data_IF_934876876563
#
_entry.id   IF_934876876563
#
_cell.length_a   1.000
_cell.length_b   1.000
_cell.length_c   1.000
_cell.angle_alpha   90.00
_cell.angle_beta   90.00
_cell.angle_gamma   90.00
#
_symmetry.space_group_name_H-M   'P 1'
#
loop_
_entity.id
_entity.type
_entity.pdbx_description
1 polymer ?
#
# COMPACT_ATOMS: atom_id res chain seq x y z
N UNK A 1 -8.04 -11.95 38.55
CA UNK A 1 -9.62 -11.42 37.75
C UNK A 1 -10.59 -12.71 37.61
N UNK A 2 -12.06 -12.52 36.31
CA UNK A 2 -12.88 -12.80 36.62
C UNK A 2 -12.39 -14.36 35.16
N UNK A 3 -13.24 -15.37 34.85
CA UNK A 3 -12.72 -16.15 33.56
C UNK A 3 -12.88 -15.44 32.62
N UNK A 4 -14.17 -14.29 32.69
CA UNK A 4 -14.50 -14.09 31.21
C UNK A 4 -13.14 -12.87 31.25
N UNK A 5 -12.64 -12.25 32.04
CA UNK A 5 -10.92 -11.48 31.60
C UNK A 5 -10.02 -12.19 31.38
N UNK A 6 -9.67 -13.47 31.88
CA UNK A 6 -8.89 -14.32 31.25
C UNK A 6 -8.81 -14.83 30.39
N UNK A 7 -10.20 -15.42 29.87
CA UNK A 7 -10.00 -15.94 28.35
C UNK A 7 -9.74 -14.43 27.28
N UNK A 8 -10.07 -13.71 27.56
CA UNK A 8 -9.92 -12.23 26.52
C UNK A 8 -8.53 -11.95 26.76
N UNK A 9 -7.58 -12.39 27.36
CA UNK A 9 -6.14 -12.22 27.64
C UNK A 9 -5.04 -13.63 27.39
N UNK A 10 -6.19 -14.16 27.00
CA UNK A 10 -5.60 -15.50 26.51
C UNK A 10 -4.63 -15.61 25.25
N UNK A 11 -5.08 -14.72 24.29
CA UNK A 11 -4.21 -14.47 23.24
C UNK A 11 -2.82 -14.12 23.50
N UNK A 12 -3.12 -13.44 24.26
CA UNK A 12 -2.04 -12.34 24.63
C UNK A 12 -0.24 -13.14 25.66
N UNK A 13 -1.34 -14.48 26.45
CA UNK A 13 -0.17 -15.25 27.08
C UNK A 13 0.84 -16.41 26.47
N UNK A 14 0.76 -16.40 24.99
CA UNK A 14 2.04 -17.27 24.84
C UNK A 14 3.62 -16.04 24.41
N UNK A 15 3.29 -14.94 25.29
CA UNK A 15 4.16 -14.03 24.84
C UNK A 15 4.91 -13.86 26.21
N UNK A 16 4.25 -14.58 27.25
CA UNK A 16 4.70 -14.38 28.81
C UNK A 16 3.26 -14.89 29.53
N UNK A 17 3.14 -15.23 30.79
CA UNK A 17 2.09 -15.28 31.75
C UNK A 17 2.05 -14.42 32.47
N UNK A 18 1.26 -13.27 33.10
CA UNK A 18 1.18 -12.41 34.06
C UNK A 18 0.96 -13.53 35.53
N UNK A 19 1.49 -12.45 36.60
CA UNK A 19 1.13 -12.98 37.79
C UNK A 19 -0.14 -13.51 38.30
N UNK A 20 -1.07 -12.54 37.63
CA UNK A 20 -2.83 -12.73 37.99
C UNK A 20 -3.12 -13.46 37.37
N UNK A 21 -2.95 -14.10 35.98
CA UNK A 21 -3.13 -15.06 35.12
C UNK A 21 -2.79 -16.97 35.67
N UNK A 22 -1.63 -16.66 36.33
CA UNK A 22 -1.27 -17.97 37.26
C UNK A 22 -1.77 -17.50 38.57
N UNK A 23 -2.26 -16.92 39.14
CA UNK A 23 -3.36 -17.20 40.59
C UNK A 23 -4.55 -17.63 40.03
N UNK A 24 -4.91 -16.90 38.52
CA UNK A 24 -6.36 -17.34 38.64
C UNK A 24 -6.30 -19.33 38.13
N UNK A 25 -5.29 -19.39 37.23
CA UNK A 25 -5.30 -20.96 36.97
C UNK A 25 -5.10 -21.66 37.49
N UNK A 26 -4.57 -21.43 39.37
CA UNK A 26 -4.36 -22.61 40.29
C UNK A 26 -5.51 -22.53 41.34
N UNK A 27 -6.77 -21.35 41.00
CA UNK A 27 -8.03 -21.26 42.05
C UNK A 27 -9.02 -21.63 40.91
N UNK A 28 -9.30 -22.13 39.51
CA UNK A 28 -10.15 -22.56 38.56
C UNK A 28 -9.58 -23.46 37.73
N UNK A 29 -10.34 -24.72 37.81
CA UNK A 29 -9.76 -25.92 37.35
C UNK A 29 -10.44 -25.77 35.65
N UNK A 30 -11.37 -24.97 35.78
CA UNK A 30 -12.04 -25.01 34.06
C UNK A 30 -11.10 -23.94 33.69
N UNK A 31 -10.29 -23.27 33.81
CA UNK A 31 -9.60 -22.55 33.05
C UNK A 31 -7.71 -22.89 32.83
N UNK A 32 -8.31 -23.68 34.12
CA UNK A 32 -6.56 -24.94 33.93
C UNK A 32 -6.76 -25.88 32.89
N UNK A 33 -8.09 -26.89 32.75
CA UNK A 33 -8.04 -27.36 31.78
C UNK A 33 -8.11 -26.93 30.32
N UNK A 34 -8.34 -26.25 29.82
CA UNK A 34 -8.58 -25.44 28.63
C UNK A 34 -7.51 -24.45 28.30
N UNK A 35 -6.48 -24.22 29.09
CA UNK A 35 -4.97 -23.73 29.27
C UNK A 35 -4.45 -24.87 28.59
N UNK A 36 -4.38 -26.05 29.42
CA UNK A 36 -3.76 -27.66 29.42
C UNK A 36 -3.96 -28.09 27.92
N UNK A 37 -5.65 -28.34 27.32
CA UNK A 37 -6.27 -28.26 25.99
C UNK A 37 -5.27 -27.71 24.97
N UNK A 38 -5.36 -26.40 25.14
CA UNK A 38 -4.29 -25.73 24.11
C UNK A 38 -3.11 -26.02 23.83
N UNK A 39 -2.36 -26.27 25.30
CA UNK A 39 -1.16 -26.62 25.31
C UNK A 39 -1.03 -27.87 24.59
N UNK A 40 -2.38 -28.68 24.90
CA UNK A 40 -2.12 -30.19 23.97
C UNK A 40 -2.08 -30.01 22.69
N UNK A 41 -3.08 -28.90 22.16
CA UNK A 41 -2.98 -28.76 20.68
C UNK A 41 -1.57 -28.20 20.30
N UNK A 42 -0.87 -27.45 20.66
CA UNK A 42 0.24 -26.69 20.51
C UNK A 42 1.08 -27.53 20.29
N UNK A 43 1.41 -28.74 21.10
CA UNK A 43 2.30 -29.48 21.60
C UNK A 43 2.62 -30.67 19.78
N UNK A 44 1.21 -30.92 19.61
CA UNK A 44 0.93 -31.81 18.92
C UNK A 44 0.65 -31.27 17.43
N UNK A 45 0.44 -29.91 17.39
CA UNK A 45 0.61 -29.15 16.00
C UNK A 45 2.10 -29.30 15.38
N UNK A 46 3.08 -28.77 16.50
CA UNK A 46 4.22 -29.00 16.41
C UNK A 46 4.75 -30.39 15.63
N UNK A 47 4.08 -31.59 15.99
CA UNK A 47 4.53 -32.54 15.88
C UNK A 47 4.06 -32.79 14.18
N UNK A 48 3.06 -32.16 13.83
CA UNK A 48 2.62 -32.19 12.22
C UNK A 48 3.30 -31.68 11.27
N UNK A 49 4.32 -30.51 12.27
CA UNK A 49 4.68 -29.59 11.04
C UNK A 49 6.28 -30.05 10.58
N UNK A 50 6.67 -30.96 11.12
CA UNK A 50 7.73 -31.81 10.44
C UNK A 50 7.62 -33.01 9.41
N UNK A 51 5.99 -33.22 9.49
CA UNK A 51 6.15 -33.93 7.93
C UNK A 51 5.40 -33.56 7.23
N UNK A 52 5.07 -32.04 7.02
CA UNK A 52 4.64 -31.64 5.58
C UNK A 52 5.19 -30.55 5.13
N UNK A 53 6.85 -30.40 5.36
CA UNK A 53 7.61 -29.57 4.41
C UNK A 53 7.58 -29.79 2.92
N UNK A 54 6.90 -28.64 2.23
CA UNK A 54 6.90 -28.62 1.15
C UNK A 54 7.97 -28.78 -0.05
N UNK A 55 7.81 -29.28 -0.97
CA UNK A 55 8.82 -29.86 -1.99
C UNK A 55 9.77 -28.63 -2.16
N UNK A 56 11.30 -28.65 -2.01
CA UNK A 56 12.34 -27.32 -2.71
C UNK A 56 11.90 -26.62 -4.12
N UNK A 57 10.99 -27.64 -4.65
CA UNK A 57 10.51 -26.94 -5.86
C UNK A 57 9.54 -25.53 -5.83
N UNK A 58 8.58 -26.13 -4.73
CA UNK A 58 7.40 -25.30 -4.33
C UNK A 58 8.25 -24.24 -3.90
N UNK A 59 9.23 -24.04 -3.00
CA UNK A 59 9.92 -23.17 -2.39
C UNK A 59 10.65 -22.14 -3.37
N UNK A 60 11.47 -23.07 -4.21
CA UNK A 60 11.54 -22.36 -5.16
C UNK A 60 10.70 -21.52 -6.01
N UNK A 61 9.68 -21.52 -6.33
CA UNK A 61 8.47 -21.09 -7.21
C UNK A 61 8.20 -20.15 -6.53
N UNK A 62 7.43 -20.46 -5.37
CA UNK A 62 6.93 -19.21 -4.31
C UNK A 62 8.42 -17.96 -3.99
N UNK A 63 9.55 -18.42 -4.34
CA UNK A 63 10.72 -17.15 -4.32
C UNK A 63 11.15 -16.49 -5.46
N UNK A 64 10.66 -17.16 -6.50
CA UNK A 64 10.77 -16.56 -7.86
C UNK A 64 9.43 -15.48 -8.16
N UNK A 65 8.36 -15.60 -7.78
CA UNK A 65 6.78 -15.45 -7.70
C UNK A 65 7.17 -14.11 -6.95
N UNK A 66 7.80 -14.00 -5.31
CA UNK A 66 7.72 -13.17 -4.91
C UNK A 66 8.83 -11.81 -5.40
N UNK A 67 9.73 -12.23 -5.53
CA UNK A 67 10.89 -11.72 -6.60
C UNK A 67 9.81 -10.91 -7.32
N UNK A 68 9.40 -11.48 -8.63
CA UNK A 68 8.66 -11.00 -9.81
C UNK A 68 8.03 -9.80 -9.32
N UNK A 69 7.05 -10.36 -8.32
CA UNK A 69 6.34 -9.30 -7.04
C UNK A 69 6.34 -8.12 -6.74
N UNK A 70 7.77 -8.24 -6.65
CA UNK A 70 9.31 -7.29 -5.83
C UNK A 70 8.40 -7.05 -4.13
N UNK A 71 8.08 -7.73 -4.16
CA UNK A 71 7.51 -8.28 -2.65
C UNK A 71 9.12 -8.53 -1.07
N UNK A 72 9.89 -9.60 -2.37
CA UNK A 72 11.31 -10.11 -1.70
C UNK A 72 12.27 -8.78 -2.61
N UNK A 73 13.22 -7.96 -1.74
CA UNK A 73 13.96 -7.89 -2.40
C UNK A 73 15.46 -8.17 -2.46
N UNK A 74 16.66 -8.82 -2.51
CA UNK A 74 17.66 -9.13 -2.33
C UNK A 74 17.83 -8.27 -1.25
N UNK A 75 18.21 -9.17 -0.07
CA UNK A 75 19.25 -8.42 1.10
C UNK A 75 20.43 -8.11 0.57
N UNK A 76 20.53 -6.40 0.90
CA UNK A 76 21.70 -5.91 0.56
C UNK A 76 22.37 -5.95 0.76
N UNK A 77 22.95 -7.14 2.27
CA UNK A 77 24.51 -6.78 2.97
C UNK A 77 25.29 -7.88 1.74
N UNK A 78 24.92 -8.42 0.70
CA UNK A 78 25.47 -8.77 -0.24
C UNK A 78 26.15 -7.63 -1.23
N UNK A 79 26.02 -6.33 -1.21
CA UNK A 79 26.97 -4.89 -1.94
C UNK A 79 27.93 -4.87 -1.44
N UNK A 80 29.45 -5.41 -1.95
CA UNK A 80 30.79 -4.88 -1.77
C UNK A 80 30.89 -3.58 -1.41
N UNK A 81 30.94 -2.88 -0.75
CA UNK A 81 30.92 -1.09 -0.27
C UNK A 81 32.26 -0.72 -1.68
N UNK A 82 31.28 -0.08 -2.89
CA UNK A 82 32.14 0.64 -3.62
C UNK A 82 31.64 1.90 -2.79
N UNK A 83 32.12 2.25 -1.41
CA UNK A 83 32.44 3.60 -0.96
C UNK A 83 33.62 4.04 -0.70
N UNK A 84 34.16 4.00 -1.70
CA UNK A 84 35.83 4.93 -2.21
C UNK A 84 36.05 5.58 -3.11
N UNK A 85 34.77 5.93 -4.07
CA UNK A 85 35.67 6.31 -5.55
C UNK A 85 34.67 8.04 -5.67
N UNK A 86 33.55 8.17 -4.37
CA UNK A 86 32.80 9.62 -4.53
C UNK A 86 33.40 10.65 -3.86
N UNK A 87 34.01 10.65 -3.23
CA UNK A 87 35.13 11.42 -2.26
C UNK A 87 35.59 12.97 -3.02
N UNK A 88 36.24 12.24 -3.88
CA UNK A 88 37.07 13.29 -4.87
C UNK A 88 35.99 14.02 -6.39
N UNK A 89 35.07 13.85 -6.23
CA UNK A 89 34.14 14.72 -7.12
C UNK A 89 33.44 15.80 -6.55
N UNK A 90 33.64 15.52 -5.19
CA UNK A 90 32.51 16.68 -4.16
C UNK A 90 33.39 18.47 -4.29
N UNK A 91 34.27 18.33 -5.04
CA UNK A 91 34.57 19.49 -5.49
C UNK A 91 35.01 20.35 -6.22
N UNK A 92 34.01 20.11 -7.46
CA UNK A 92 33.85 20.20 -8.93
C UNK A 92 32.69 21.45 -8.72
N UNK A 93 31.81 20.88 -8.25
CA UNK A 93 30.33 21.44 -8.37
C UNK A 93 30.49 22.68 -8.38
N UNK A 94 31.05 23.82 -7.36
CA UNK A 94 30.96 25.02 -7.22
C UNK A 94 31.77 26.25 -8.52
N UNK A 95 32.48 25.23 -9.63
CA UNK A 95 33.35 26.33 -10.27
C UNK A 95 31.97 26.03 -11.66
N UNK A 96 30.88 25.19 -11.53
CA UNK A 96 30.58 24.90 -12.58
C UNK A 96 29.20 26.14 -12.54
N UNK A 97 28.49 25.95 -11.50
CA UNK A 97 27.82 27.15 -10.62
C UNK A 97 27.92 28.68 -11.12
N UNK A 98 29.00 28.52 -10.68
CA UNK A 98 29.43 30.30 -11.27
C UNK A 98 29.67 30.60 -12.53
N UNK A 99 30.05 29.96 -13.42
CA UNK A 99 29.73 29.76 -15.04
C UNK A 99 28.50 29.82 -15.60
N UNK A 100 28.01 29.56 -15.21
CA UNK A 100 26.40 29.24 -15.49
C UNK A 100 25.56 30.77 -15.13
N UNK A 101 25.93 31.11 -13.73
CA UNK A 101 25.16 32.33 -13.24
C UNK A 101 25.72 33.47 -14.47
N UNK A 102 27.03 33.49 -14.64
CA UNK A 102 27.55 34.64 -14.79
C UNK A 102 27.00 34.87 -16.81
N UNK A 103 26.95 33.29 -17.42
CA UNK A 103 26.43 33.43 -18.65
C UNK A 103 24.77 33.80 -18.44
N UNK A 104 23.89 33.01 -17.97
CA UNK A 104 22.47 33.43 -17.57
C UNK A 104 22.67 35.26 -17.32
N UNK A 105 23.37 35.84 -16.77
CA UNK A 105 23.05 36.97 -16.10
C UNK A 105 23.37 38.11 -18.00
N UNK A 106 24.44 37.69 -18.72
CA UNK A 106 24.66 37.86 -20.12
C UNK A 106 23.78 37.86 -21.29
N UNK A 107 22.91 36.83 -21.24
CA UNK A 107 21.82 36.52 -21.86
C UNK A 107 20.31 37.75 -21.26
N UNK A 108 20.72 37.87 -20.11
CA UNK A 108 19.23 38.58 -19.83
C UNK A 108 19.46 40.09 -19.73
N UNK A 109 20.63 40.24 -19.77
CA UNK A 109 20.41 42.17 -20.07
C UNK A 109 20.68 42.41 -21.72
N UNK A 110 20.85 41.03 -22.37
CA UNK A 110 20.75 41.28 -24.00
C UNK A 110 19.21 40.72 -24.81
N UNK A 111 18.35 40.50 -24.02
CA UNK A 111 17.13 40.36 -24.19
C UNK A 111 15.73 41.13 -23.76
N UNK A 112 15.85 42.30 -23.86
CA UNK A 112 14.42 42.79 -23.96
C UNK A 112 13.83 43.08 -22.90
N UNK A 113 13.34 44.84 -23.69
CA UNK A 113 12.17 45.57 -22.52
C UNK A 113 10.94 44.99 -23.02
N UNK A 114 9.79 45.65 -22.28
CA UNK A 114 9.14 45.55 -21.62
C UNK A 114 7.22 44.68 -21.98
N UNK A 115 6.78 44.00 -21.70
CA UNK A 115 5.06 43.70 -21.90
C UNK A 115 5.11 43.03 -21.29
N UNK A 116 3.98 43.88 -20.34
CA UNK A 116 2.56 43.86 -20.07
C UNK A 116 1.96 42.05 -19.79
N UNK A 117 1.42 42.76 -18.44
CA UNK A 117 0.08 42.11 -18.17
C UNK A 117 -0.68 41.14 -18.10
N UNK A 118 -0.92 39.60 -18.35
CA UNK A 118 -2.68 39.09 -18.18
C UNK A 118 -2.58 38.76 -16.93
N UNK A 119 -3.21 38.95 -16.32
CA UNK A 119 -3.94 38.20 -14.57
C UNK A 119 -4.21 36.78 -15.34
N UNK A 120 -4.04 35.79 -14.98
CA UNK A 120 -4.95 34.94 -15.60
C UNK A 120 -5.57 34.49 -14.14
N UNK A 121 -7.12 34.50 -13.62
CA UNK A 121 -7.61 34.65 -12.46
C UNK A 121 -8.03 32.83 -12.88
N UNK A 122 -7.08 32.19 -12.05
CA UNK A 122 -7.48 30.92 -11.66
C UNK A 122 -9.06 30.97 -10.90
N UNK A 123 -9.68 30.01 -11.32
CA UNK A 123 -10.93 30.08 -10.93
C UNK A 123 -10.85 28.83 -10.17
N UNK A 124 -11.28 28.27 -9.13
CA UNK A 124 -11.39 27.07 -8.11
C UNK A 124 -12.13 26.62 -9.03
N UNK A 125 -11.79 25.36 -9.53
CA UNK A 125 -12.63 24.14 -10.39
C UNK A 125 -13.16 23.60 -8.76
N UNK A 126 -14.13 23.85 -8.46
CA UNK A 126 -15.28 23.12 -7.74
C UNK A 126 -15.74 22.01 -8.94
N UNK A 127 -14.74 20.80 -8.84
CA UNK A 127 -15.59 19.97 -9.79
C UNK A 127 -17.00 18.85 -8.34
N UNK A 128 -18.05 19.27 -9.19
CA UNK A 128 -18.99 19.13 -9.03
C UNK A 128 -19.41 18.29 -10.28
N UNK A 129 -19.56 16.69 -9.90
CA UNK A 129 -19.35 15.36 -11.11
C UNK A 129 -20.82 15.72 -11.56
N UNK A 130 -20.55 16.25 -13.13
CA UNK A 130 -21.55 16.16 -14.00
C UNK A 130 -21.73 14.85 -14.90
N UNK A 131 -23.17 14.90 -15.08
CA UNK A 131 -23.16 13.46 -15.96
C UNK A 131 -22.51 12.32 -16.99
N UNK A 132 -21.96 13.41 -17.72
CA UNK A 132 -20.92 13.20 -18.50
C UNK A 132 -19.88 12.37 -18.32
N UNK A 133 -18.92 12.58 -17.20
CA UNK A 133 -18.08 12.16 -16.56
C UNK A 133 -17.49 10.97 -16.26
N UNK A 134 -18.96 10.21 -15.74
CA UNK A 134 -19.37 9.04 -14.82
C UNK A 134 -19.57 7.95 -16.66
N UNK A 135 -20.40 8.79 -17.42
CA UNK A 135 -20.37 7.90 -18.56
C UNK A 135 -18.74 7.81 -19.36
N UNK A 136 -17.58 8.71 -19.18
CA UNK A 136 -16.18 8.31 -19.87
C UNK A 136 -15.71 7.55 -19.07
N UNK A 137 -16.01 7.68 -17.65
CA UNK A 137 -15.17 6.58 -16.82
C UNK A 137 -15.72 4.90 -16.54
N UNK A 138 -17.46 4.75 -16.85
CA UNK A 138 -17.49 3.43 -17.76
C UNK A 138 -17.03 2.66 -18.61
N UNK A 139 -16.83 3.32 -19.74
CA UNK A 139 -16.64 3.45 -20.74
C UNK A 139 -14.76 3.03 -20.77
N UNK A 140 -14.22 3.91 -20.01
CA UNK A 140 -12.70 3.46 -20.40
C UNK A 140 -12.78 2.03 -19.11
N UNK A 141 -13.72 1.73 -18.25
CA UNK A 141 -13.46 0.75 -17.51
C UNK A 141 -13.80 -0.89 -18.26
N UNK A 142 -14.94 -0.87 -19.23
CA UNK A 142 -15.12 -1.53 -19.60
C UNK A 142 -14.56 -2.02 -20.93
N UNK A 143 -13.71 -1.19 -21.34
CA UNK A 143 -12.56 -1.20 -22.29
C UNK A 143 -11.49 -1.52 -21.85
N UNK A 144 -10.84 -1.61 -20.21
CA UNK A 144 -9.90 -1.80 -19.53
C UNK A 144 -10.05 -3.66 -19.12
N UNK A 145 -11.50 -3.60 -18.42
CA UNK A 145 -12.01 -5.24 -18.35
C UNK A 145 -11.73 -6.00 -19.71
N UNK A 146 -11.93 -5.71 -20.94
CA UNK A 146 -12.16 -6.29 -22.22
C UNK A 146 -10.60 -6.76 -21.99
N UNK A 147 -10.06 -5.85 -21.96
CA UNK A 147 -8.17 -5.88 -22.06
C UNK A 147 -7.23 -7.11 -21.32
N UNK A 148 -7.88 -6.43 -20.30
CA UNK A 148 -7.57 -7.56 -19.05
C UNK A 148 -8.14 -9.42 -19.63
N UNK A 149 -9.50 -9.17 -19.87
CA UNK A 149 -9.94 -10.23 -20.44
C UNK A 149 -9.21 -11.21 -21.14
N UNK A 150 -9.01 -10.40 -22.75
CA UNK A 150 -8.12 -11.05 -23.55
C UNK A 150 -6.54 -11.54 -23.17
N UNK A 151 -5.92 -10.81 -22.19
CA UNK A 151 -4.70 -11.52 -21.89
C UNK A 151 -5.09 -12.68 -20.56
N UNK A 152 -5.68 -12.11 -19.84
CA UNK A 152 -5.70 -13.35 -18.49
C UNK A 152 -7.37 -13.24 -18.42
N UNK A 153 -7.87 -14.21 -18.71
CA UNK A 153 -9.09 -14.15 -18.35
C UNK A 153 -9.47 -14.94 -17.16
N UNK A 154 -8.78 -15.90 -16.38
CA UNK A 154 -8.48 -15.62 -15.18
C UNK A 154 -8.69 -14.76 -14.15
N UNK A 155 -8.43 -13.46 -14.28
CA UNK A 155 -8.13 -12.41 -13.70
C UNK A 155 -9.45 -11.62 -13.67
N UNK A 156 -10.33 -11.67 -15.38
CA UNK A 156 -10.92 -10.37 -15.01
C UNK A 156 -12.34 -10.58 -13.92
N UNK A 157 -12.88 -11.49 -13.38
CA UNK A 157 -13.60 -11.43 -12.30
C UNK A 157 -13.10 -10.79 -11.15
N UNK A 158 -12.17 -11.42 -10.79
CA UNK A 158 -11.08 -10.75 -9.67
C UNK A 158 -11.63 -9.40 -9.48
N UNK A 159 -10.94 -8.73 -10.54
CA UNK A 159 -10.62 -7.15 -11.10
C UNK A 159 -12.06 -6.69 -11.46
N UNK A 160 -13.04 -7.21 -11.54
CA UNK A 160 -14.46 -6.89 -11.58
C UNK A 160 -14.98 -6.75 -10.46
N UNK A 161 -14.60 -7.37 -9.02
CA UNK A 161 -15.51 -7.21 -8.52
C UNK A 161 -14.18 -6.49 -7.37
N UNK A 162 -12.94 -6.22 -7.87
CA UNK A 162 -12.22 -5.24 -6.36
C UNK A 162 -12.80 -3.83 -7.25
N UNK A 163 -13.05 -3.50 -8.64
CA UNK A 163 -13.93 -2.23 -9.08
C UNK A 163 -14.86 -1.84 -8.35
N UNK A 164 -15.92 -2.88 -8.68
CA UNK A 164 -17.27 -2.69 -7.58
C UNK A 164 -17.09 -2.53 -6.14
N UNK A 165 -16.18 -3.14 -5.42
CA UNK A 165 -15.71 -2.67 -3.87
C UNK A 165 -15.40 -1.32 -3.47
N UNK A 166 -14.35 -0.70 -4.67
CA UNK A 166 -13.77 0.34 -4.81
C UNK A 166 -15.20 1.82 -5.27
N UNK A 167 -16.14 1.49 -5.67
CA UNK A 167 -17.18 2.19 -6.48
C UNK A 167 -18.20 2.78 -5.44
N UNK A 168 -17.80 1.35 -4.53
CA UNK A 168 -19.08 1.23 -3.71
C UNK A 168 -18.30 2.26 -2.11
N UNK A 169 -17.05 2.20 -2.15
CA UNK A 169 -16.44 2.53 -0.93
C UNK A 169 -16.27 3.97 -1.37
N UNK A 170 -16.18 4.68 -2.63
CA UNK A 170 -15.85 5.72 -2.91
C UNK A 170 -17.07 6.68 -3.00
N UNK A 171 -18.10 5.85 -3.28
CA UNK A 171 -19.81 6.18 -3.16
C UNK A 171 -20.10 6.66 -1.44
N UNK A 172 -19.88 5.96 -0.40
CA UNK A 172 -20.10 6.22 1.02
C UNK A 172 -19.22 7.43 1.33
N UNK A 173 -17.46 7.32 0.89
CA UNK A 173 -16.89 8.07 1.03
C UNK A 173 -17.55 9.92 0.94
N UNK A 174 -17.75 9.91 -0.30
CA UNK A 174 -18.45 11.08 -1.30
C UNK A 174 -20.22 11.53 -0.54
N UNK A 175 -20.82 10.52 0.12
CA UNK A 175 -21.83 10.93 1.18
C UNK A 175 -21.26 11.42 2.42
N UNK A 176 -20.35 11.12 3.02
CA UNK A 176 -19.74 11.64 4.37
C UNK A 176 -19.85 13.02 4.11
N UNK A 177 -18.64 12.70 3.01
CA UNK A 177 -17.73 14.24 2.39
C UNK A 177 -19.11 15.34 2.57
N UNK A 178 -19.86 15.11 1.49
CA UNK A 178 -21.36 16.03 0.71
C UNK A 178 -22.04 16.22 2.73
N UNK A 179 -22.81 15.32 3.80
CA UNK A 179 -23.14 15.73 4.81
C UNK A 179 -22.57 16.33 5.59
N UNK A 180 -20.81 16.07 5.82
CA UNK A 180 -19.99 17.46 6.62
C UNK A 180 -18.81 17.75 5.79
N UNK A 181 -19.23 18.63 4.93
CA UNK A 181 -17.53 19.44 3.79
C UNK A 181 -16.84 19.30 4.78
N UNK A 182 -16.43 20.32 5.84
CA UNK A 182 -15.38 20.67 6.84
C UNK A 182 -14.66 19.22 7.51
N UNK A 183 -15.57 18.18 7.70
CA UNK A 183 -15.01 17.37 8.74
C UNK A 183 -13.57 16.92 7.83
N UNK A 184 -12.41 16.61 8.54
CA UNK A 184 -11.25 16.01 7.78
C UNK A 184 -11.02 15.01 7.50
N UNK A 185 -12.25 13.97 8.71
CA UNK A 185 -12.12 12.20 8.21
C UNK A 185 -12.68 12.14 7.26
N UNK A 186 -13.91 12.98 6.94
CA UNK A 186 -14.37 12.25 5.60
C UNK A 186 -13.74 12.94 4.42
N UNK A 187 -12.90 13.93 4.17
CA UNK A 187 -11.86 14.54 2.96
C UNK A 187 -11.07 13.39 3.00
N UNK A 188 -10.79 12.76 4.21
CA UNK A 188 -9.63 11.77 4.16
C UNK A 188 -10.03 10.65 3.51
N UNK A 189 -10.75 10.20 4.26
CA UNK A 189 -11.35 9.09 3.33
C UNK A 189 -11.96 9.35 1.93
N UNK A 190 -12.42 10.23 1.22
CA UNK A 190 -12.40 10.47 -0.21
C UNK A 190 -11.02 10.15 -0.52
N UNK A 191 -10.25 10.76 -0.26
CA UNK A 191 -8.66 10.63 -0.36
C UNK A 191 -8.06 9.00 -0.30
N UNK A 192 -8.55 8.68 0.45
CA UNK A 192 -8.26 7.67 0.51
C UNK A 192 -8.69 6.00 -0.43
N UNK A 193 -9.98 6.65 -0.84
CA UNK A 193 -11.10 6.02 -2.01
C UNK A 193 -10.14 6.18 -3.59
N UNK A 194 -10.26 7.27 -3.59
CA UNK A 194 -9.73 7.23 -4.66
C UNK A 194 -8.08 6.81 -5.55
N UNK A 195 -7.14 7.27 -4.55
CA UNK A 195 -6.13 6.70 -4.18
C UNK A 195 -6.11 4.92 -4.39
N UNK A 196 -6.84 4.86 -3.38
CA UNK A 196 -7.40 2.82 -3.80
C UNK A 196 -7.89 2.54 -5.60
N UNK A 197 -8.76 3.31 -5.95
CA UNK A 197 -8.75 2.96 -7.04
C UNK A 197 -8.06 2.90 -8.54
N UNK A 198 -6.86 4.40 -7.96
CA UNK A 198 -5.70 4.41 -9.14
C UNK A 198 -4.90 2.99 -8.54
N UNK A 199 -4.97 2.75 -7.39
CA UNK A 199 -4.11 1.32 -7.36
C UNK A 199 -4.42 0.34 -8.41
N UNK A 200 -5.58 0.02 -8.21
CA UNK A 200 -6.55 -1.33 -8.99
C UNK A 200 -6.33 -0.78 -10.73
N UNK A 201 -6.68 -0.06 -10.76
CA UNK A 201 -6.51 0.36 -12.45
C UNK A 201 -4.82 0.02 -12.77
N UNK A 202 -4.14 0.82 -11.88
CA UNK A 202 -2.51 0.41 -12.12
C UNK A 202 -2.14 -1.14 -12.00
N UNK A 203 -2.56 -2.05 -11.49
CA UNK A 203 -2.45 -3.58 -11.19
C UNK A 203 -2.93 -4.00 -12.89
N UNK A 204 -4.21 -3.63 -13.35
CA UNK A 204 -4.84 -3.91 -14.00
C UNK A 204 -4.00 -3.80 -15.88
N UNK A 205 -3.47 -2.44 -15.52
CA UNK A 205 -2.61 -1.79 -16.61
C UNK A 205 -1.47 -2.36 -16.34
N UNK A 206 -0.82 -2.45 -15.61
CA UNK A 206 0.52 -3.28 -15.52
C UNK A 206 0.55 -4.89 -16.13
N UNK A 207 -0.67 -5.70 -15.81
CA UNK A 207 -0.82 -7.00 -15.96
C UNK A 207 -1.38 -6.88 -17.83
N UNK A 208 -1.66 -5.87 -17.84
CA UNK A 208 -1.94 -6.11 -19.42
C UNK A 208 -0.67 -5.24 -20.74
N UNK A 209 0.09 -4.94 -19.95
CA UNK A 209 1.67 -4.32 -20.64
C UNK A 209 2.09 -5.95 -21.30
N UNK A 210 2.53 -5.89 -22.60
CA UNK A 210 3.38 -7.16 -23.64
C UNK A 210 4.33 -7.51 -22.79
#
# INVERSE_FOLDING_TARGET
>A
MTCQEFERVLPELEGGRSFEADEHLRMCSRCWDLVSDLDAISQQARTLQASDEPSPRVWNSIEITLRQEGLVRPSQLDRPARRLAGWRLRWLVPMAAALLLVSGFLLREHRGGPSQLVARSVSPVATSPSPDGISQVVADEDQLLNIVAARAPGLRDGYASNLRAVDAYIRDAESSARENPNDEIAQQYLTNAYEQRAMVYEIAMARSLP
#
